data_IF_201722162222
#
_entry.id   IF_201722162222
#
_cell.length_a   1.000
_cell.length_b   1.000
_cell.length_c   1.000
_cell.angle_alpha   90.00
_cell.angle_beta   90.00
_cell.angle_gamma   90.00
#
_symmetry.space_group_name_H-M   'P 1'
#
loop_
_entity.id
_entity.type
_entity.pdbx_description
1 polymer ?
#
# COMPACT_ATOMS: atom_id res chain seq x y z
N UNK A 1 39.74 16.16 -40.04
CA UNK A 1 38.45 16.72 -39.77
C UNK A 1 37.84 15.65 -39.19
N UNK A 2 37.68 16.01 -37.20
CA UNK A 2 37.04 15.81 -36.84
C UNK A 2 35.33 16.31 -36.86
N UNK A 3 34.63 14.95 -36.95
CA UNK A 3 33.01 15.19 -37.08
C UNK A 3 32.58 15.34 -35.44
N UNK A 4 32.11 16.44 -35.35
CA UNK A 4 31.23 17.19 -34.70
C UNK A 4 30.02 16.38 -34.63
N UNK A 5 30.07 15.18 -33.21
CA UNK A 5 28.28 14.74 -32.86
C UNK A 5 27.53 16.07 -32.91
N UNK A 6 26.34 16.17 -33.81
CA UNK A 6 25.28 16.89 -32.88
C UNK A 6 24.67 16.45 -32.27
N UNK A 7 24.49 17.61 -30.99
CA UNK A 7 23.79 17.56 -30.20
C UNK A 7 22.13 16.76 -30.74
N UNK A 8 22.23 15.80 -30.39
CA UNK A 8 20.94 14.68 -30.50
C UNK A 8 19.57 15.85 -29.38
N UNK A 9 18.73 17.05 -30.07
CA UNK A 9 17.48 17.03 -29.73
C UNK A 9 16.65 15.99 -28.86
N UNK A 10 16.98 15.39 -27.82
CA UNK A 10 16.07 14.98 -27.04
C UNK A 10 14.35 14.78 -26.96
N UNK A 11 14.17 16.40 -27.68
CA UNK A 11 12.64 16.18 -27.43
C UNK A 11 12.36 15.55 -28.48
N UNK A 12 12.59 15.13 -29.56
CA UNK A 12 12.37 14.43 -30.91
C UNK A 12 11.88 12.64 -30.15
N UNK A 13 12.65 12.35 -28.94
CA UNK A 13 12.87 10.89 -28.53
C UNK A 13 12.29 10.93 -27.42
N UNK A 14 11.50 11.92 -26.70
CA UNK A 14 10.74 11.58 -25.64
C UNK A 14 9.79 12.79 -25.41
N UNK A 15 8.75 12.29 -24.87
CA UNK A 15 7.64 13.19 -25.53
C UNK A 15 6.61 13.23 -24.03
N UNK A 16 6.16 14.02 -23.19
CA UNK A 16 5.63 13.74 -22.15
C UNK A 16 4.06 14.11 -22.84
N UNK A 17 2.99 13.41 -22.53
CA UNK A 17 1.44 13.60 -23.20
C UNK A 17 0.54 13.01 -22.27
N UNK A 18 -0.91 13.77 -22.04
CA UNK A 18 -1.86 13.17 -21.49
C UNK A 18 -1.94 11.33 -22.15
N UNK A 19 -1.94 10.45 -21.15
CA UNK A 19 -2.72 9.39 -21.78
C UNK A 19 -4.37 9.13 -21.37
N UNK A 20 -4.65 7.54 -21.44
CA UNK A 20 -5.84 7.23 -20.51
C UNK A 20 -6.18 7.86 -19.69
N UNK A 21 -7.49 8.37 -19.35
CA UNK A 21 -7.66 8.62 -17.83
C UNK A 21 -6.99 10.19 -17.77
N UNK A 22 -7.01 10.39 -18.48
CA UNK A 22 -5.96 11.77 -18.32
C UNK A 22 -4.40 11.75 -17.46
N UNK A 23 -4.17 10.69 -17.37
CA UNK A 23 -2.72 10.50 -16.49
C UNK A 23 -1.64 11.10 -17.63
N UNK A 24 -0.26 11.60 -16.76
CA UNK A 24 0.89 11.88 -17.56
C UNK A 24 1.19 10.19 -17.57
N UNK A 25 2.21 10.39 -19.25
CA UNK A 25 2.65 9.58 -19.42
C UNK A 25 3.95 10.10 -20.68
N UNK A 26 4.99 9.15 -20.39
CA UNK A 26 5.93 9.47 -21.42
C UNK A 26 6.06 8.23 -22.59
N UNK A 27 5.75 8.95 -23.69
CA UNK A 27 6.13 7.94 -25.05
C UNK A 27 8.05 8.13 -25.25
N UNK A 28 8.31 7.09 -25.58
CA UNK A 28 10.16 7.17 -25.93
C UNK A 28 9.68 6.60 -27.49
N UNK A 29 10.50 7.05 -28.26
CA UNK A 29 10.73 6.88 -29.84
C UNK A 29 12.30 6.67 -29.98
N UNK A 30 12.70 5.31 -29.99
CA UNK A 30 14.30 4.90 -30.60
C UNK A 30 14.27 5.58 -32.19
N UNK A 31 15.49 5.87 -32.54
CA UNK A 31 15.96 5.99 -34.02
C UNK A 31 15.75 5.28 -34.74
N UNK A 32 15.14 3.92 -35.03
CA UNK A 32 15.42 3.54 -35.46
C UNK A 32 13.68 2.55 -35.68
N UNK A 33 12.88 3.30 -34.88
CA UNK A 33 11.44 3.57 -34.78
C UNK A 33 10.73 2.56 -33.58
N UNK A 34 11.56 2.27 -32.88
CA UNK A 34 10.50 1.23 -31.37
C UNK A 34 9.82 2.48 -30.76
N UNK A 35 8.88 1.62 -30.34
CA UNK A 35 8.30 2.93 -29.15
C UNK A 35 8.27 2.15 -27.87
N UNK A 36 7.87 3.35 -26.64
CA UNK A 36 7.29 2.19 -25.46
C UNK A 36 6.55 3.38 -25.03
N UNK A 37 5.63 3.42 -24.33
CA UNK A 37 4.64 3.79 -23.15
C UNK A 37 5.11 3.83 -21.94
N UNK A 38 5.20 4.55 -21.23
CA UNK A 38 5.19 4.38 -19.36
C UNK A 38 4.40 5.39 -18.91
N UNK A 39 3.45 4.86 -18.03
CA UNK A 39 2.59 6.05 -17.15
C UNK A 39 3.49 6.51 -15.93
N UNK A 40 3.78 7.43 -15.79
CA UNK A 40 4.47 8.32 -14.78
C UNK A 40 3.79 7.86 -13.28
N UNK A 41 2.23 7.61 -13.21
CA UNK A 41 1.74 6.38 -12.11
C UNK A 41 2.30 5.13 -11.95
N UNK A 42 3.13 5.02 -10.95
CA UNK A 42 3.90 3.83 -10.28
C UNK A 42 4.64 3.14 -11.76
N UNK A 43 5.08 4.55 -12.45
CA UNK A 43 6.44 4.41 -13.48
C UNK A 43 6.22 2.81 -14.28
N UNK A 44 4.69 2.64 -14.84
CA UNK A 44 4.38 1.48 -15.40
C UNK A 44 4.47 1.25 -16.84
N UNK A 45 5.42 0.26 -17.81
CA UNK A 45 5.18 0.33 -18.90
C UNK A 45 4.11 -0.44 -19.54
N UNK A 46 3.62 0.71 -19.98
CA UNK A 46 2.46 -0.40 -20.76
C UNK A 46 2.18 -0.57 -22.10
N UNK A 47 3.02 0.20 -22.28
CA UNK A 47 3.36 -0.54 -24.48
C UNK A 47 4.74 -0.23 -24.69
N UNK A 48 5.40 -1.67 -25.21
CA UNK A 48 6.35 -1.66 -26.43
C UNK A 48 6.42 -2.18 -27.25
N UNK A 49 6.06 -1.08 -28.37
CA UNK A 49 5.99 -1.54 -30.12
C UNK A 49 7.22 -1.66 -30.39
N UNK A 50 7.36 -2.71 -31.18
CA UNK A 50 8.08 -3.00 -32.21
C UNK A 50 7.40 -3.10 -34.25
N UNK A 51 7.91 -2.67 -34.47
CA UNK A 51 7.10 -2.32 -35.88
C UNK A 51 5.59 -2.11 -35.58
N UNK A 52 4.85 -3.05 -35.77
CA UNK A 52 3.34 -3.00 -35.66
C UNK A 52 2.71 -3.77 -34.29
N UNK A 53 3.93 -4.42 -34.16
CA UNK A 53 3.60 -5.35 -32.56
C UNK A 53 3.64 -4.60 -31.23
N UNK A 54 2.89 -4.69 -30.89
CA UNK A 54 3.36 -4.42 -29.44
C UNK A 54 3.24 -5.62 -28.39
N UNK A 55 4.93 -5.61 -27.86
CA UNK A 55 4.96 -6.67 -26.76
C UNK A 55 4.46 -6.82 -25.77
N UNK A 56 3.66 -5.91 -25.36
CA UNK A 56 2.99 -5.98 -23.97
C UNK A 56 1.43 -5.88 -23.82
N UNK A 57 0.80 -6.49 -22.85
CA UNK A 57 -0.10 -6.55 -23.25
C UNK A 57 -0.62 -6.35 -21.30
N UNK A 58 -1.26 -5.28 -21.65
CA UNK A 58 -2.64 -4.38 -21.10
C UNK A 58 -3.84 -5.36 -21.44
N UNK A 59 -4.87 -5.30 -19.75
CA UNK A 59 -5.83 -5.83 -20.45
C UNK A 59 -6.83 -4.86 -20.66
N UNK A 60 -8.15 -5.03 -21.43
CA UNK A 60 -8.70 -3.92 -22.56
C UNK A 60 -9.38 -3.76 -20.96
N UNK A 61 -9.94 -3.71 -19.77
CA UNK A 61 -10.54 -3.27 -19.05
C UNK A 61 -9.99 -2.80 -18.18
N UNK A 62 -8.53 -2.34 -17.97
CA UNK A 62 -7.62 -1.78 -17.25
C UNK A 62 -8.25 -0.25 -16.83
N UNK A 63 -8.12 0.23 -15.60
CA UNK A 63 -8.54 1.74 -15.32
C UNK A 63 -7.57 2.57 -15.38
N UNK A 64 -7.56 3.59 -15.67
CA UNK A 64 -6.49 4.65 -15.71
C UNK A 64 -6.90 6.09 -14.85
N UNK A 65 -7.05 5.66 -13.32
CA UNK A 65 -7.41 6.76 -12.50
C UNK A 65 -6.58 6.61 -11.37
N UNK A 66 -5.23 6.18 -11.67
CA UNK A 66 -4.48 6.53 -10.40
C UNK A 66 -4.33 6.45 -8.83
N UNK A 67 -6.09 5.33 -8.94
CA UNK A 67 -6.56 4.61 -7.98
C UNK A 67 -6.04 3.00 -7.49
N UNK A 68 -5.63 2.38 -8.39
CA UNK A 68 -4.91 1.09 -8.53
C UNK A 68 -3.80 1.49 -9.21
N UNK A 69 -2.62 0.29 -9.18
CA UNK A 69 -2.34 -0.40 -10.28
C UNK A 69 -2.70 -0.80 -11.25
N UNK A 70 -2.32 0.06 -12.31
CA UNK A 70 -2.52 -0.26 -14.01
C UNK A 70 -2.27 -1.92 -14.21
N UNK A 71 -3.51 -2.50 -14.72
CA UNK A 71 -4.05 -3.68 -15.18
C UNK A 71 -2.96 -4.25 -16.41
N UNK A 72 -2.00 -4.40 -16.47
CA UNK A 72 -1.03 -5.05 -17.64
C UNK A 72 0.67 -4.57 -17.59
N UNK A 73 0.58 -4.39 -18.78
CA UNK A 73 2.79 -3.98 -18.96
C UNK A 73 3.51 -4.48 -17.95
N UNK A 74 4.45 -3.69 -17.46
CA UNK A 74 5.31 -3.86 -16.53
C UNK A 74 5.17 -3.17 -14.88
N UNK A 75 4.37 -3.78 -14.34
CA UNK A 75 4.19 -2.93 -12.78
C UNK A 75 5.69 -2.84 -12.48
N UNK A 76 6.03 -2.15 -11.61
CA UNK A 76 7.00 -1.81 -10.59
C UNK A 76 6.54 -1.94 -9.35
N UNK A 77 6.84 -3.05 -8.70
CA UNK A 77 6.52 -4.20 -7.40
C UNK A 77 7.89 -4.20 -6.45
N UNK A 78 7.52 -2.90 -5.50
CA UNK A 78 9.23 -2.48 -4.34
C UNK A 78 8.68 -1.66 -3.59
N UNK A 79 8.92 -2.18 -2.22
CA UNK A 79 9.62 -3.33 -1.70
C UNK A 79 9.25 -4.82 -1.81
N UNK A 80 7.74 -4.70 -1.97
CA UNK A 80 6.95 -6.13 -2.22
C UNK A 80 6.31 -5.99 -3.45
N UNK A 81 5.85 -7.39 -3.74
CA UNK A 81 5.13 -7.91 -4.49
C UNK A 81 4.10 -9.15 -3.94
N UNK A 82 2.72 -8.42 -4.51
CA UNK A 82 2.11 -9.71 -3.76
C UNK A 82 1.69 -9.93 -2.52
N UNK A 83 0.96 -10.84 -2.20
CA UNK A 83 0.99 -10.79 -0.50
C UNK A 83 2.20 -11.06 0.48
N UNK A 84 2.63 -10.89 1.65
CA UNK A 84 4.00 -10.29 1.70
C UNK A 84 4.09 -9.49 2.88
N UNK A 85 5.58 -9.41 3.81
CA UNK A 85 5.57 -9.34 5.11
C UNK A 85 5.33 -7.61 5.53
N UNK A 86 5.32 -6.66 4.76
CA UNK A 86 5.21 -5.46 4.87
C UNK A 86 3.92 -5.35 5.42
N UNK A 87 3.91 -4.84 6.43
CA UNK A 87 2.25 -4.95 7.16
C UNK A 87 1.18 -4.52 6.46
N UNK A 88 0.24 -5.40 6.34
CA UNK A 88 -1.08 -5.50 6.67
C UNK A 88 -1.52 -6.02 7.76
N UNK A 89 -0.86 -5.74 8.66
CA UNK A 89 -2.10 -6.37 9.92
C UNK A 89 -3.10 -5.19 10.24
N UNK A 90 -4.75 -5.67 9.61
CA UNK A 90 -5.67 -4.82 9.56
C UNK A 90 -5.94 -5.68 11.27
N UNK A 91 -5.71 -5.10 12.22
CA UNK A 91 -6.66 -5.36 13.50
C UNK A 91 -7.83 -5.27 14.04
N UNK A 92 -8.71 -4.54 12.85
CA UNK A 92 -10.01 -4.12 12.66
C UNK A 92 -10.98 -5.79 13.10
N UNK A 93 -10.58 -6.79 12.69
CA UNK A 93 -11.17 -7.50 13.23
C UNK A 93 -11.30 -8.10 14.66
N UNK A 94 -9.99 -7.95 15.00
CA UNK A 94 -9.34 -8.28 15.98
C UNK A 94 -10.31 -7.89 17.32
N UNK A 95 -10.62 -8.35 18.49
CA UNK A 95 -11.38 -7.81 19.58
C UNK A 95 -10.79 -8.58 20.93
N UNK A 96 -11.11 -7.86 22.25
CA UNK A 96 -10.95 -8.76 23.48
C UNK A 96 -11.83 -8.21 24.62
N UNK A 97 -12.04 -9.44 25.05
CA UNK A 97 -13.49 -9.38 26.51
C UNK A 97 -12.70 -9.64 27.80
N UNK A 98 -13.46 -8.92 28.56
CA UNK A 98 -12.89 -9.21 29.87
C UNK A 98 -12.08 -7.76 30.46
N UNK A 99 -11.48 -6.79 29.64
CA UNK A 99 -11.29 -5.59 29.76
C UNK A 99 -12.10 -4.51 30.49
N UNK A 100 -13.21 -4.94 30.49
CA UNK A 100 -14.38 -3.78 31.23
C UNK A 100 -13.94 -3.79 32.85
N UNK A 101 -14.04 -2.53 33.06
CA UNK A 101 -13.46 -1.62 34.74
C UNK A 101 -11.93 -2.10 35.02
N UNK A 102 -11.31 -2.14 33.95
CA UNK A 102 -9.72 -2.20 34.01
C UNK A 102 -9.47 -0.64 34.38
N UNK A 103 -8.57 -0.44 35.47
CA UNK A 103 -7.89 0.75 35.16
C UNK A 103 -7.16 1.11 33.52
N UNK A 104 -7.22 2.62 32.77
CA UNK A 104 -6.53 2.34 32.12
C UNK A 104 -5.25 3.41 31.67
N UNK A 105 -4.07 3.49 30.94
CA UNK A 105 -3.23 4.49 30.69
C UNK A 105 -3.04 4.63 29.66
N UNK A 106 -3.83 5.44 28.71
CA UNK A 106 -3.67 5.55 27.53
C UNK A 106 -2.32 6.81 27.03
N UNK A 107 -1.32 6.40 26.71
CA UNK A 107 0.32 7.03 25.55
C UNK A 107 -0.15 7.80 25.07
N UNK A 108 -0.91 7.85 23.95
CA UNK A 108 -1.65 8.92 23.28
C UNK A 108 -1.82 9.92 23.65
N UNK A 109 -1.74 11.51 23.72
CA UNK A 109 -0.67 11.49 22.60
C UNK A 109 0.62 11.71 23.17
N UNK A 110 0.95 12.06 24.44
CA UNK A 110 1.98 11.98 25.42
C UNK A 110 2.66 10.60 26.47
N UNK A 111 3.40 9.72 26.19
CA UNK A 111 3.86 8.24 26.40
C UNK A 111 4.62 9.28 27.93
N UNK A 112 4.86 10.15 27.76
CA UNK A 112 5.22 11.11 29.41
C UNK A 112 4.20 11.35 30.67
N UNK A 113 3.33 11.14 29.91
CA UNK A 113 1.95 11.59 30.75
C UNK A 113 1.18 11.02 30.62
N UNK A 114 0.65 9.85 30.96
CA UNK A 114 -0.73 8.84 30.40
C UNK A 114 -1.68 9.69 31.29
N UNK A 115 -2.48 10.04 30.00
CA UNK A 115 -3.84 10.09 30.59
C UNK A 115 -4.49 8.37 30.91
N UNK A 116 -5.08 8.72 32.40
CA UNK A 116 -5.54 7.80 33.43
C UNK A 116 -7.23 7.72 33.03
N UNK A 117 -7.88 6.35 32.65
CA UNK A 117 -9.27 6.53 32.60
C UNK A 117 -9.64 4.92 33.37
N UNK A 118 -10.51 4.57 32.86
CA UNK A 118 -11.54 2.98 32.60
C UNK A 118 -12.12 2.62 31.47
N UNK A 119 -12.08 1.30 31.17
CA UNK A 119 -12.22 0.71 30.04
C UNK A 119 -14.04 0.05 30.25
N UNK A 120 -15.02 1.33 29.58
CA UNK A 120 -16.60 0.74 30.00
C UNK A 120 -16.82 0.04 28.89
N UNK A 121 -16.68 -0.70 28.25
CA UNK A 121 -16.65 -1.12 27.02
C UNK A 121 -16.55 -2.71 27.34
N UNK A 122 -17.59 -3.78 27.03
CA UNK A 122 -17.52 -5.25 27.61
C UNK A 122 -16.76 -5.57 26.35
N UNK A 123 -16.35 -5.30 25.52
CA UNK A 123 -15.68 -5.93 23.64
C UNK A 123 -14.49 -5.01 23.58
N UNK A 124 -13.78 -5.09 23.72
CA UNK A 124 -12.49 -4.02 23.24
C UNK A 124 -12.22 -3.90 21.83
N UNK A 125 -12.41 -3.46 20.68
CA UNK A 125 -12.09 -3.18 19.80
C UNK A 125 -10.91 -2.76 18.84
N UNK A 126 -10.55 -2.45 17.89
CA UNK A 126 -8.86 -1.44 17.57
C UNK A 126 -9.48 -0.87 16.06
N UNK A 127 -10.34 0.52 16.13
CA UNK A 127 -10.89 1.00 15.06
C UNK A 127 -9.60 1.40 13.92
N UNK A 128 -8.48 1.91 15.22
CA UNK A 128 -7.29 2.53 14.32
C UNK A 128 -6.01 2.44 15.24
N UNK A 129 -4.85 2.87 15.49
CA UNK A 129 -3.91 3.06 16.11
C UNK A 129 -4.40 2.96 18.13
N UNK A 130 -3.94 2.48 18.82
CA UNK A 130 -3.83 2.39 20.17
C UNK A 130 -2.88 2.20 20.95
N UNK A 131 -2.10 2.88 21.96
CA UNK A 131 -1.47 2.98 23.13
C UNK A 131 -1.88 3.02 24.12
N UNK A 132 -2.41 1.79 24.38
CA UNK A 132 -3.28 1.80 26.04
C UNK A 132 -2.74 0.61 27.09
N UNK A 133 -2.73 1.46 28.10
CA UNK A 133 -2.50 -0.31 28.99
C UNK A 133 -3.31 -0.21 29.72
N UNK A 134 -3.79 -1.88 29.93
CA UNK A 134 -4.28 -2.19 31.17
C UNK A 134 -4.28 -2.57 32.44
N UNK A 135 -4.34 -1.64 33.38
CA UNK A 135 -3.67 -1.79 34.53
C UNK A 135 -4.90 -3.06 35.67
N UNK A 136 -4.41 -4.19 36.15
CA UNK A 136 -5.04 -5.07 37.15
C UNK A 136 -6.10 -6.20 36.04
N UNK A 137 -5.94 -6.23 34.57
CA UNK A 137 -6.72 -6.82 34.05
C UNK A 137 -7.04 -8.32 34.61
N UNK A 138 -8.31 -9.05 34.55
CA UNK A 138 -8.72 -10.01 35.37
C UNK A 138 -7.59 -11.39 35.07
N UNK A 139 -7.69 -12.45 35.81
CA UNK A 139 -7.00 -13.75 35.56
C UNK A 139 -7.51 -14.40 34.22
N UNK A 140 -8.79 -13.82 33.35
CA UNK A 140 -9.21 -14.64 31.82
C UNK A 140 -9.26 -13.73 31.25
N UNK A 141 -9.10 -13.33 29.89
CA UNK A 141 -9.08 -13.01 29.15
C UNK A 141 -10.02 -13.43 27.35
N UNK A 142 -10.73 -13.16 26.96
CA UNK A 142 -10.72 -13.90 25.64
C UNK A 142 -10.45 -12.60 24.39
N UNK A 143 -9.66 -12.85 23.65
CA UNK A 143 -8.84 -12.70 22.25
C UNK A 143 -9.71 -13.17 21.18
N UNK A 144 -10.58 -12.66 20.37
CA UNK A 144 -10.62 -12.98 18.88
C UNK A 144 -9.81 -12.38 18.09
N UNK A 145 -9.28 -13.30 17.01
CA UNK A 145 -8.44 -13.23 16.19
C UNK A 145 -8.42 -12.25 15.21
N UNK A 146 -9.90 -12.19 14.83
CA UNK A 146 -10.77 -11.79 13.63
C UNK A 146 -10.60 -12.57 12.34
N UNK A 147 -10.27 -13.96 12.61
CA UNK A 147 -9.94 -14.84 11.51
C UNK A 147 -10.37 -16.33 11.73
N UNK A 148 -11.49 -15.76 12.72
CA UNK A 148 -12.41 -17.12 12.78
C UNK A 148 -12.03 -17.65 14.76
N UNK A 149 -10.97 -17.48 14.77
CA UNK A 149 -9.93 -17.71 16.05
C UNK A 149 -10.32 -17.24 17.02
N UNK A 150 -10.39 -18.04 18.18
CA UNK A 150 -10.70 -17.35 19.58
C UNK A 150 -9.48 -17.96 20.73
N UNK A 151 -8.69 -17.38 21.71
CA UNK A 151 -7.78 -17.87 22.46
C UNK A 151 -8.02 -17.33 23.63
N UNK A 152 -8.12 -18.02 24.72
CA UNK A 152 -8.40 -17.92 26.19
C UNK A 152 -6.78 -17.69 26.63
N UNK A 153 -6.40 -16.51 27.31
CA UNK A 153 -5.32 -16.29 28.14
C UNK A 153 -5.64 -16.47 29.76
N UNK A 154 -5.33 -17.23 30.05
CA UNK A 154 -5.48 -17.16 32.21
C UNK A 154 -4.15 -17.24 32.50
N UNK A 155 -4.32 -16.78 33.02
CA UNK A 155 -3.49 -16.44 34.31
C UNK A 155 -3.66 -17.86 35.49
N UNK A 156 -3.10 -18.85 35.72
CA UNK A 156 -3.13 -20.22 36.63
C UNK A 156 -2.01 -20.02 37.79
N UNK A 157 -1.55 -19.00 38.35
CA UNK A 157 -0.69 -18.83 39.44
C UNK A 157 -1.56 -17.96 40.73
#
# INVERSE_FOLDING_TARGET
MASSASEENVDNYVKVTDGLGGLPKVTLTCVHGSEAEIYLYGGCITSWRVDSTDLLYVRPDAVFTALKPISGGIPHCFPQFGPGPMQQASVSGASVKGLKGCKTLNKDPDPRNPVEGMEERDVVTFPGFVDCIYVDAPEELYLDNGLGDSITIKNTK
#
